data_IF_479472129619
#
_entry.id   IF_479472129619
#
_cell.length_a   1.000
_cell.length_b   1.000
_cell.length_c   1.000
_cell.angle_alpha   90.00
_cell.angle_beta   90.00
_cell.angle_gamma   90.00
#
_symmetry.space_group_name_H-M   'P 1'
#
loop_
_entity.id
_entity.type
_entity.pdbx_description
1 polymer ?
#
# COMPACT_ATOMS: atom_id res chain seq x y z
N UNK A 1 -49.32 -0.96 27.59
CA UNK A 1 -49.02 0.09 26.34
C UNK A 1 -47.93 0.65 26.67
N UNK A 2 -46.59 0.41 26.52
CA UNK A 2 -45.96 0.30 24.97
C UNK A 2 -45.01 -0.65 25.19
N UNK A 3 -44.83 -1.74 24.42
CA UNK A 3 -43.69 -2.67 23.88
C UNK A 3 -42.60 -1.87 23.19
N UNK A 4 -41.36 -1.95 23.20
CA UNK A 4 -40.17 -1.47 22.04
C UNK A 4 -39.31 -2.08 22.57
N UNK A 5 -38.95 -3.77 21.96
CA UNK A 5 -38.15 -4.51 21.65
C UNK A 5 -36.78 -4.01 21.21
N UNK A 6 -35.86 -3.18 21.92
CA UNK A 6 -34.68 -3.39 21.60
C UNK A 6 -33.83 -4.37 20.69
N UNK A 7 -34.43 -4.23 19.48
CA UNK A 7 -33.17 -5.17 18.43
C UNK A 7 -32.12 -4.90 18.08
N UNK A 8 -31.35 -5.58 18.91
CA UNK A 8 -29.94 -4.68 18.41
C UNK A 8 -29.53 -5.83 17.28
N UNK A 9 -29.69 -5.09 16.62
CA UNK A 9 -28.89 -5.59 14.81
C UNK A 9 -27.57 -5.35 15.26
N UNK A 10 -27.00 -6.91 15.07
CA UNK A 10 -25.65 -7.36 15.00
C UNK A 10 -25.48 -7.43 13.61
N UNK A 11 -24.74 -6.20 13.14
CA UNK A 11 -23.99 -5.98 12.04
C UNK A 11 -22.66 -6.61 12.28
N UNK A 12 -22.78 -7.82 12.26
CA UNK A 12 -21.56 -9.03 11.79
C UNK A 12 -20.90 -8.28 10.61
N UNK A 13 -19.66 -7.56 10.14
CA UNK A 13 -19.18 -6.72 9.23
C UNK A 13 -18.14 -7.96 9.47
N UNK A 14 -18.59 -9.52 8.75
CA UNK A 14 -18.19 -10.44 8.09
C UNK A 14 -17.08 -9.92 8.00
N UNK A 15 -15.50 -9.41 7.35
CA UNK A 15 -14.78 -9.13 6.55
C UNK A 15 -14.35 -10.45 5.96
N UNK A 16 -14.59 -11.20 4.68
CA UNK A 16 -14.31 -12.20 4.21
C UNK A 16 -12.91 -12.28 3.51
N UNK A 17 -12.52 -11.23 3.84
CA UNK A 17 -10.40 -10.64 2.61
C UNK A 17 -9.77 -11.50 2.91
N UNK A 18 -9.78 -13.47 3.51
CA UNK A 18 -9.24 -14.44 3.34
C UNK A 18 -8.73 -15.27 2.14
N UNK A 19 -9.41 -14.46 1.23
CA UNK A 19 -10.13 -15.87 0.07
C UNK A 19 -9.40 -15.03 -1.29
N UNK A 20 -8.83 -14.15 -1.23
CA UNK A 20 -8.38 -13.39 -2.67
C UNK A 20 -6.81 -13.18 -2.24
N UNK A 21 -5.54 -13.10 -3.12
CA UNK A 21 -4.33 -12.29 -3.05
C UNK A 21 -4.10 -10.87 -3.14
N UNK A 22 -4.61 -10.75 -1.86
CA UNK A 22 -4.49 -9.38 -1.66
C UNK A 22 -3.05 -9.22 -1.05
N UNK A 23 -1.93 -7.78 -1.51
CA UNK A 23 -1.29 -7.29 -0.27
C UNK A 23 -1.07 -6.14 -0.63
N UNK A 24 -0.55 -5.33 0.64
CA UNK A 24 0.13 -3.95 0.52
C UNK A 24 1.23 -4.27 -0.64
N UNK A 25 0.96 -2.62 -1.30
CA UNK A 25 1.67 -2.32 -2.26
C UNK A 25 2.93 -1.01 -1.71
N UNK A 26 3.81 -0.98 -1.48
CA UNK A 26 4.49 0.62 -1.82
C UNK A 26 5.65 0.59 -3.12
N UNK A 27 5.65 1.98 -2.91
CA UNK A 27 6.83 2.41 -3.90
C UNK A 27 8.16 2.31 -3.29
N UNK A 28 8.89 1.97 -3.92
CA UNK A 28 10.78 1.90 -3.62
C UNK A 28 11.80 2.18 -4.23
N UNK A 29 12.74 2.67 -3.64
CA UNK A 29 14.02 3.01 -4.29
C UNK A 29 15.64 2.59 -3.40
N UNK A 30 16.56 1.78 -4.35
CA UNK A 30 17.68 0.93 -3.94
C UNK A 30 18.58 2.58 -3.78
N UNK A 31 18.88 2.91 -3.04
CA UNK A 31 19.94 3.73 -2.95
C UNK A 31 21.14 2.63 -2.11
N UNK A 32 22.44 2.72 -2.89
CA UNK A 32 23.77 1.85 -2.73
C UNK A 32 23.26 1.05 -1.92
N UNK A 33 22.45 -0.10 -2.43
CA UNK A 33 22.25 -1.58 -1.51
C UNK A 33 20.70 -1.53 -0.79
N UNK A 34 20.88 -0.40 -0.19
CA UNK A 34 19.72 -0.53 0.94
C UNK A 34 18.12 0.41 0.10
N UNK A 35 17.15 -0.60 0.31
CA UNK A 35 16.06 -0.25 -0.08
C UNK A 35 15.27 0.79 0.97
N UNK A 36 14.36 1.90 0.22
CA UNK A 36 13.74 2.86 0.83
C UNK A 36 12.43 3.12 0.60
N UNK A 37 11.70 2.94 1.18
CA UNK A 37 10.37 3.00 1.18
C UNK A 37 9.74 4.47 0.54
N UNK A 38 9.47 4.86 -0.55
CA UNK A 38 8.96 6.83 -0.92
C UNK A 38 7.42 6.65 -0.66
N UNK A 39 6.37 5.69 -0.83
CA UNK A 39 4.78 6.06 -0.32
C UNK A 39 4.58 4.51 -0.66
N UNK A 40 3.57 4.32 0.01
CA UNK A 40 2.64 3.37 0.71
C UNK A 40 1.07 3.53 -0.83
N UNK A 41 1.04 2.64 -1.31
CA UNK A 41 0.12 2.59 -2.69
C UNK A 41 -1.23 2.01 -2.46
N UNK A 42 -1.60 1.24 -1.21
CA UNK A 42 -2.57 0.48 -1.11
C UNK A 42 -2.42 -0.91 -1.38
N UNK A 43 -3.84 -1.67 -0.94
CA UNK A 43 -3.55 -3.08 -0.71
C UNK A 43 -4.45 -3.33 -2.51
N UNK A 44 -3.70 -4.36 -3.14
CA UNK A 44 -3.62 -4.57 -4.88
C UNK A 44 -4.10 -6.48 -4.46
N UNK A 45 -5.16 -6.95 -5.52
CA UNK A 45 -5.00 -8.07 -5.81
C UNK A 45 -5.10 -8.72 -6.62
N UNK A 46 -4.72 -10.17 -6.79
CA UNK A 46 -4.63 -10.83 -8.01
C UNK A 46 -3.88 -10.70 -9.01
N UNK A 47 -4.51 -10.52 -10.38
CA UNK A 47 -3.51 -10.08 -11.32
C UNK A 47 -3.94 -7.90 -11.24
N UNK A 48 -4.08 -6.92 -10.35
CA UNK A 48 -3.76 -6.10 -10.42
C UNK A 48 -2.27 -6.19 -9.22
N UNK A 49 -2.19 -7.00 -8.54
CA UNK A 49 -1.00 -7.26 -7.70
C UNK A 49 0.14 -7.33 -8.52
N UNK A 50 0.48 -8.20 -9.64
CA UNK A 50 1.33 -8.59 -10.33
C UNK A 50 1.67 -7.34 -11.12
N UNK A 51 0.66 -7.12 -11.45
CA UNK A 51 0.01 -5.67 -12.69
C UNK A 51 0.85 -4.76 -12.20
N UNK A 52 0.67 -4.11 -10.77
CA UNK A 52 1.48 -2.68 -10.40
C UNK A 52 2.76 -3.04 -10.33
N UNK A 53 3.75 -4.44 -9.42
CA UNK A 53 4.70 -5.04 -9.35
C UNK A 53 5.68 -4.55 -10.48
N UNK A 54 5.06 -5.21 -11.54
CA UNK A 54 5.34 -5.12 -12.77
C UNK A 54 5.93 -3.93 -13.55
N UNK A 55 4.62 -2.96 -13.13
CA UNK A 55 4.88 -1.71 -13.60
C UNK A 55 5.35 -0.69 -13.14
N UNK A 56 6.05 -0.55 -11.74
CA UNK A 56 6.49 0.28 -11.08
C UNK A 56 5.41 1.61 -10.78
N UNK A 57 5.91 2.60 -10.49
CA UNK A 57 5.45 3.50 -9.83
C UNK A 57 5.64 4.94 -10.24
N UNK A 58 5.06 6.29 -11.15
CA UNK A 58 5.65 7.12 -11.35
C UNK A 58 5.71 8.14 -10.66
N UNK A 59 6.80 8.24 -9.96
CA UNK A 59 7.38 9.61 -9.34
C UNK A 59 6.88 11.37 -10.18
N UNK A 60 6.37 11.87 -10.23
CA UNK A 60 6.44 13.71 -10.73
C UNK A 60 7.18 14.41 -10.35
N UNK A 61 7.18 14.44 -9.14
CA UNK A 61 8.17 15.45 -8.29
C UNK A 61 9.52 14.94 -7.39
N UNK A 62 10.68 15.93 -7.14
CA UNK A 62 11.64 15.14 -6.36
C UNK A 62 11.15 14.97 -5.12
N UNK A 63 11.40 13.51 -4.89
CA UNK A 63 11.68 13.38 -3.38
C UNK A 63 12.68 13.19 -2.36
N UNK A 64 12.61 13.66 -1.29
CA UNK A 64 13.45 13.97 -0.54
C UNK A 64 13.38 13.08 0.89
N UNK A 65 12.28 12.81 0.79
CA UNK A 65 11.65 12.14 2.15
C UNK A 65 11.37 10.30 1.92
N UNK A 66 11.58 9.37 2.92
CA UNK A 66 11.07 7.92 3.19
C UNK A 66 9.39 8.54 3.37
N UNK A 67 8.93 6.85 3.16
CA UNK A 67 7.42 6.74 3.80
C UNK A 67 7.11 7.35 4.75
N UNK A 68 7.98 7.35 5.87
CA UNK A 68 7.94 7.69 7.37
C UNK A 68 8.04 9.01 8.03
N UNK A 69 8.64 9.94 6.69
CA UNK A 69 9.24 11.39 6.83
C UNK A 69 10.88 11.67 6.79
N UNK A 70 11.58 10.34 6.99
CA UNK A 70 12.95 10.42 7.22
C UNK A 70 13.51 11.06 6.11
N UNK A 71 14.64 11.69 6.51
CA UNK A 71 15.18 11.72 5.18
C UNK A 71 16.33 10.63 4.36
N UNK A 72 16.02 11.23 3.09
CA UNK A 72 16.81 10.00 1.87
C UNK A 72 17.91 10.17 2.31
N UNK A 73 19.12 9.44 1.97
CA UNK A 73 20.37 9.45 1.62
C UNK A 73 20.68 10.19 0.51
N UNK A 74 19.94 10.43 -0.48
CA UNK A 74 20.23 11.04 -1.90
C UNK A 74 18.52 11.37 -2.54
N UNK A 75 18.59 12.25 -2.99
CA UNK A 75 17.21 12.57 -3.44
C UNK A 75 16.65 11.54 -4.77
N UNK A 76 15.88 11.03 -5.32
CA UNK A 76 15.15 10.42 -5.82
C UNK A 76 14.46 11.47 -6.90
N UNK A 77 15.02 11.48 -8.18
CA UNK A 77 14.32 11.88 -9.27
C UNK A 77 13.04 11.65 -9.69
N UNK A 78 12.22 12.52 -10.31
CA UNK A 78 10.66 11.99 -11.77
C UNK A 78 11.00 11.21 -12.55
N UNK A 79 10.50 9.84 -12.00
CA UNK A 79 10.91 8.53 -13.34
C UNK A 79 9.77 7.68 -12.32
N UNK A 80 9.91 6.48 -12.97
CA UNK A 80 9.51 5.33 -12.41
C UNK A 80 10.27 4.65 -11.69
N UNK A 81 9.94 4.34 -10.41
CA UNK A 81 10.61 2.91 -9.29
C UNK A 81 9.77 2.17 -9.24
N UNK A 82 10.12 1.38 -8.16
CA UNK A 82 9.85 -0.38 -8.41
C UNK A 82 8.99 0.03 -6.99
N UNK A 83 7.97 -1.23 -7.33
CA UNK A 83 6.99 -1.62 -6.70
C UNK A 83 7.10 -2.27 -6.09
N UNK A 84 7.15 -3.03 -4.44
CA UNK A 84 7.12 -4.00 -4.37
C UNK A 84 5.31 -4.38 -3.25
N UNK A 85 5.22 -5.93 -3.34
CA UNK A 85 3.94 -6.00 -2.92
C UNK A 85 4.07 -7.62 -1.95
N UNK A 86 3.04 -7.26 -0.68
CA UNK A 86 3.38 -8.08 -0.22
C UNK A 86 4.84 -8.79 0.99
N UNK A 87 5.55 -7.67 0.58
CA UNK A 87 7.24 -8.49 1.80
C UNK A 87 6.43 -7.89 2.95
N UNK A 88 7.11 -8.74 3.93
CA UNK A 88 7.19 -8.83 5.44
C UNK A 88 8.63 -8.98 5.34
#
# INVERSE_FOLDING_TARGET
>A
MKKVAIFLSAVAVISLSACNNCAECHAATDIGGTEYELEELGEYCDDELESIEASGYNVADTIYLTADGDSLPSPVYPGNVEVHCGED
#
